data_IF_009245542509
#
_entry.id   IF_009245542509
#
_cell.length_a   1.000
_cell.length_b   1.000
_cell.length_c   1.000
_cell.angle_alpha   90.00
_cell.angle_beta   90.00
_cell.angle_gamma   90.00
#
_symmetry.space_group_name_H-M   'P 1'
#
loop_
_entity.id
_entity.type
_entity.pdbx_description
1 polymer ?
#
# COMPACT_ATOMS: atom_id res chain seq x y z
N UNK A 1 -30.56 -8.74 9.47
CA UNK A 1 -29.28 -9.23 8.38
C UNK A 1 -28.15 -9.91 9.36
N UNK A 2 -27.59 -10.05 8.75
CA UNK A 2 -26.71 -11.55 9.58
C UNK A 2 -25.61 -10.63 9.16
N UNK A 3 -24.62 -10.41 10.30
CA UNK A 3 -23.19 -9.94 10.47
C UNK A 3 -22.40 -11.10 10.78
N UNK A 4 -20.92 -11.18 9.73
CA UNK A 4 -19.96 -12.24 10.24
C UNK A 4 -19.49 -12.07 11.74
N UNK A 5 -18.91 -12.94 12.16
CA UNK A 5 -18.31 -12.53 13.46
C UNK A 5 -16.73 -12.86 13.40
N UNK A 6 -15.88 -12.60 13.98
CA UNK A 6 -14.28 -12.94 14.33
C UNK A 6 -14.42 -14.63 14.17
N UNK A 7 -15.24 -15.09 15.12
CA UNK A 7 -15.34 -16.57 15.54
C UNK A 7 -15.67 -17.50 14.10
N UNK A 8 -15.75 -16.89 12.94
CA UNK A 8 -16.75 -17.72 11.78
C UNK A 8 -15.97 -17.53 10.68
N UNK A 9 -14.67 -16.32 10.84
CA UNK A 9 -13.43 -15.76 9.65
C UNK A 9 -11.97 -16.95 10.36
N UNK A 10 -11.69 -16.43 12.04
CA UNK A 10 -10.64 -17.03 12.47
C UNK A 10 -9.98 -18.73 11.65
N UNK A 11 -10.97 -19.42 11.64
CA UNK A 11 -10.35 -20.72 11.73
C UNK A 11 -10.51 -21.15 9.84
N UNK A 12 -10.91 -20.18 9.36
CA UNK A 12 -10.65 -20.53 7.41
C UNK A 12 -9.70 -19.48 7.35
N UNK A 13 -9.22 -20.38 5.64
CA UNK A 13 -8.29 -19.46 5.17
C UNK A 13 -9.30 -18.56 4.92
N UNK A 14 -8.01 -17.42 3.84
CA UNK A 14 -8.51 -16.26 3.31
C UNK A 14 -9.61 -16.73 1.43
N UNK A 15 -8.83 -17.62 1.07
CA UNK A 15 -10.10 -17.54 0.13
C UNK A 15 -11.61 -17.88 0.51
N UNK A 16 -11.73 -19.15 1.66
CA UNK A 16 -12.57 -19.28 2.72
C UNK A 16 -13.93 -18.38 3.38
N UNK A 17 -12.64 -17.19 3.50
CA UNK A 17 -13.12 -15.91 4.11
C UNK A 17 -13.65 -15.22 3.20
N UNK A 18 -12.93 -15.09 2.07
CA UNK A 18 -13.82 -14.13 0.82
C UNK A 18 -15.01 -14.78 0.46
N UNK A 19 -15.25 -16.09 0.19
CA UNK A 19 -16.80 -16.98 -0.18
C UNK A 19 -17.38 -16.66 0.75
N UNK A 20 -17.29 -16.63 2.16
CA UNK A 20 -18.51 -16.70 2.67
C UNK A 20 -18.73 -15.07 3.01
N UNK A 21 -17.72 -14.23 3.07
CA UNK A 21 -18.49 -12.67 2.95
C UNK A 21 -19.10 -12.25 1.80
N UNK A 22 -18.80 -13.10 0.75
CA UNK A 22 -19.40 -12.71 -1.12
C UNK A 22 -20.75 -13.31 -0.58
N UNK A 23 -21.06 -14.24 -0.13
CA UNK A 23 -22.27 -14.77 0.15
C UNK A 23 -22.70 -14.02 1.44
N UNK A 24 -22.37 -13.51 1.77
CA UNK A 24 -23.13 -12.59 2.57
C UNK A 24 -24.00 -10.97 2.80
N UNK A 25 -22.71 -10.91 1.46
CA UNK A 25 -23.34 -9.88 0.88
C UNK A 25 -24.49 -8.91 0.25
N UNK A 26 -25.30 -10.32 0.12
CA UNK A 26 -26.55 -10.26 -1.04
C UNK A 26 -27.69 -9.28 0.28
N UNK A 27 -27.11 -9.92 1.89
CA UNK A 27 -28.46 -9.10 2.31
C UNK A 27 -28.26 -7.84 2.63
N UNK A 28 -26.89 -6.94 1.90
CA UNK A 28 -27.02 -5.92 2.32
C UNK A 28 -27.31 -4.60 1.49
N UNK A 29 -28.23 -4.15 2.04
CA UNK A 29 -29.34 -2.80 1.22
C UNK A 29 -28.18 -1.65 1.11
N UNK A 30 -27.61 -1.28 0.08
CA UNK A 30 -26.98 -0.27 -0.37
C UNK A 30 -27.42 1.18 -0.63
N UNK A 31 -27.42 2.24 0.25
CA UNK A 31 -27.66 3.34 0.85
C UNK A 31 -28.02 4.17 -0.85
N UNK A 32 -29.09 4.63 -1.30
CA UNK A 32 -29.01 5.61 -2.95
C UNK A 32 -27.99 6.26 -3.16
N UNK A 33 -27.29 7.52 -2.07
CA UNK A 33 -26.08 7.90 -2.29
C UNK A 33 -24.81 7.35 -2.16
N UNK A 34 -24.76 6.01 -2.35
CA UNK A 34 -23.14 5.71 -3.14
C UNK A 34 -23.49 5.21 -4.34
N UNK A 35 -22.51 5.69 -4.93
CA UNK A 35 -22.04 5.69 -6.43
C UNK A 35 -22.22 4.00 -6.47
N UNK A 36 -22.63 3.47 -7.46
CA UNK A 36 -22.60 2.17 -8.33
C UNK A 36 -21.22 1.57 -8.16
N UNK A 37 -20.31 2.01 -8.70
CA UNK A 37 -18.69 1.37 -8.34
C UNK A 37 -18.39 1.33 -7.53
N UNK A 38 -18.91 1.96 -6.24
CA UNK A 38 -18.70 1.77 -5.15
C UNK A 38 -19.46 0.70 -3.57
N UNK A 39 -20.58 0.40 -5.17
CA UNK A 39 -21.36 -0.91 -3.79
C UNK A 39 -21.30 -2.43 -3.33
N UNK A 40 -19.83 -2.59 -4.08
CA UNK A 40 -19.21 -3.77 -3.46
C UNK A 40 -18.05 -3.36 -2.43
N UNK A 41 -17.38 -2.23 -2.38
CA UNK A 41 -16.52 -2.08 -1.23
C UNK A 41 -17.61 -1.64 -0.20
N UNK A 42 -18.81 -0.96 -0.27
CA UNK A 42 -19.57 -0.65 0.83
C UNK A 42 -20.22 -2.27 1.56
N UNK A 43 -20.77 -2.89 0.36
CA UNK A 43 -21.07 -4.35 0.85
C UNK A 43 -20.33 -4.90 1.96
N UNK A 44 -19.01 -5.08 1.26
CA UNK A 44 -17.87 -6.02 1.78
C UNK A 44 -17.74 -5.12 3.51
N UNK A 45 -17.19 -3.61 3.25
CA UNK A 45 -17.14 -3.25 4.66
C UNK A 45 -18.36 -3.49 5.57
N UNK A 46 -19.48 -3.27 4.69
CA UNK A 46 -20.38 -3.39 6.03
C UNK A 46 -20.77 -5.04 6.69
N UNK A 47 -20.55 -5.70 6.00
CA UNK A 47 -20.61 -7.29 6.23
C UNK A 47 -19.17 -7.71 7.24
N UNK A 48 -18.04 -6.79 6.74
CA UNK A 48 -16.50 -7.30 7.44
C UNK A 48 -16.54 -6.48 8.96
N UNK A 49 -16.90 -5.35 9.05
CA UNK A 49 -16.80 -4.17 10.51
C UNK A 49 -17.11 -4.63 11.66
N UNK A 50 -18.04 -5.24 11.43
CA UNK A 50 -18.16 -6.03 12.95
C UNK A 50 -16.90 -7.18 13.49
N UNK A 51 -16.89 -7.99 12.53
CA UNK A 51 -16.16 -8.89 13.02
C UNK A 51 -14.34 -8.17 13.24
N UNK A 52 -14.24 -7.10 12.63
CA UNK A 52 -12.56 -6.50 12.70
C UNK A 52 -12.01 -6.30 14.12
N UNK A 53 -12.53 -5.71 14.94
CA UNK A 53 -12.38 -5.72 16.04
C UNK A 53 -11.72 -7.02 17.02
N UNK A 54 -12.61 -8.16 16.92
CA UNK A 54 -12.21 -9.24 17.46
C UNK A 54 -11.20 -9.65 16.18
N UNK A 55 -11.33 -10.22 15.24
CA UNK A 55 -9.87 -10.20 14.58
C UNK A 55 -9.28 -9.61 14.40
N UNK A 56 -8.86 -8.65 14.75
CA UNK A 56 -7.62 -7.83 14.61
C UNK A 56 -6.70 -8.25 16.49
N UNK A 57 -7.60 -8.55 17.39
CA UNK A 57 -7.43 -8.60 18.85
C UNK A 57 -6.79 -10.61 18.50
N UNK A 58 -7.66 -11.11 17.68
CA UNK A 58 -6.44 -11.83 17.83
C UNK A 58 -5.64 -12.13 17.20
N UNK A 59 -5.19 -11.44 16.22
CA UNK A 59 -3.95 -11.05 15.46
C UNK A 59 -3.33 -10.80 16.70
N UNK A 60 -3.12 -10.24 17.11
CA UNK A 60 -2.41 -9.22 18.35
C UNK A 60 -2.10 -10.45 19.35
N UNK A 61 -2.98 -11.28 20.10
CA UNK A 61 -2.55 -12.62 20.74
C UNK A 61 -1.69 -13.49 20.29
N UNK A 62 -2.14 -13.78 19.21
CA UNK A 62 -1.11 -14.86 18.38
C UNK A 62 0.43 -14.06 18.21
N UNK A 63 0.31 -13.03 17.72
CA UNK A 63 2.06 -12.78 17.28
C UNK A 63 2.51 -12.33 18.82
N UNK A 64 1.50 -11.41 19.59
CA UNK A 64 2.24 -11.90 21.61
C UNK A 64 2.77 -12.94 22.43
N UNK A 65 1.80 -14.07 21.50
CA UNK A 65 2.33 -15.53 22.14
C UNK A 65 3.55 -16.38 21.65
N UNK A 66 3.65 -15.59 20.21
CA UNK A 66 4.56 -16.37 19.26
C UNK A 66 6.04 -14.55 19.68
N UNK A 67 6.18 -14.06 20.23
CA UNK A 67 6.99 -12.81 21.04
C UNK A 67 6.71 -12.24 19.39
N UNK A 68 6.27 -11.18 19.99
CA UNK A 68 5.98 -10.12 18.54
C UNK A 68 6.78 -9.41 18.21
N UNK A 69 6.51 -9.36 16.68
CA UNK A 69 7.19 -8.69 15.97
C UNK A 69 7.58 -7.19 16.21
N UNK A 70 6.71 -6.64 17.36
CA UNK A 70 7.09 -5.02 17.20
C UNK A 70 8.31 -5.13 18.14
N UNK A 71 8.92 -5.91 18.62
CA UNK A 71 10.26 -5.92 19.28
C UNK A 71 11.55 -5.43 18.26
N UNK A 72 11.95 -4.12 19.10
CA UNK A 72 13.12 -3.70 17.70
C UNK A 72 13.31 -4.41 16.64
N UNK A 73 14.21 -5.20 17.60
CA UNK A 73 15.09 -6.35 16.51
C UNK A 73 14.30 -7.01 15.36
N UNK A 74 12.96 -7.35 15.87
CA UNK A 74 12.04 -8.33 14.62
C UNK A 74 11.92 -7.80 13.68
N UNK A 75 10.94 -6.42 14.45
CA UNK A 75 10.37 -5.22 13.33
C UNK A 75 11.35 -4.68 12.53
N UNK A 76 12.92 -4.83 12.42
CA UNK A 76 13.68 -4.48 11.79
C UNK A 76 14.23 -5.33 11.42
N UNK A 77 14.04 -6.88 11.28
CA UNK A 77 14.43 -7.75 10.70
C UNK A 77 13.27 -7.63 9.78
N UNK A 78 11.89 -7.66 9.88
CA UNK A 78 11.14 -7.79 9.30
C UNK A 78 10.90 -6.98 7.69
N UNK A 79 10.98 -5.75 8.47
CA UNK A 79 10.53 -4.39 7.38
C UNK A 79 12.00 -4.51 6.74
N UNK A 80 13.04 -5.15 6.65
CA UNK A 80 14.78 -5.00 6.31
C UNK A 80 14.10 -6.37 4.86
N UNK A 81 13.74 -7.51 5.09
CA UNK A 81 13.44 -8.62 4.23
C UNK A 81 12.01 -8.05 3.36
N UNK A 82 11.34 -7.24 3.40
CA UNK A 82 10.16 -6.41 2.62
C UNK A 82 10.99 -5.64 2.01
N UNK A 83 12.03 -5.13 2.31
CA UNK A 83 12.88 -3.94 1.62
C UNK A 83 13.73 -5.11 0.51
N UNK A 84 14.43 -5.74 0.82
CA UNK A 84 15.27 -6.89 0.52
C UNK A 84 14.58 -7.36 -0.72
N UNK A 85 13.21 -8.03 -0.44
CA UNK A 85 12.48 -8.93 -1.60
C UNK A 85 11.50 -7.89 -2.59
N UNK A 86 11.80 -6.57 -2.41
CA UNK A 86 10.83 -5.57 -3.24
C UNK A 86 12.09 -5.30 -4.11
N UNK A 87 13.57 -4.46 -3.40
CA UNK A 87 14.69 -3.90 -4.29
C UNK A 87 15.30 -5.56 -5.16
N UNK A 88 15.40 -6.66 -4.84
CA UNK A 88 15.34 -7.37 -5.79
C UNK A 88 14.96 -7.74 -7.04
N UNK A 89 13.71 -7.96 -6.91
CA UNK A 89 12.67 -8.24 -7.58
C UNK A 89 12.35 -7.52 -8.49
N UNK A 90 12.43 -5.59 -8.02
CA UNK A 90 12.71 -4.63 -9.04
C UNK A 90 14.19 -4.18 -9.93
N UNK A 91 14.97 -4.26 -9.28
CA UNK A 91 16.14 -4.77 -9.52
C UNK A 91 16.42 -5.90 -11.28
N UNK A 92 15.85 -6.76 -11.01
CA UNK A 92 15.52 -7.86 -11.60
C UNK A 92 14.77 -7.67 -12.83
N UNK A 93 13.82 -6.51 -13.01
CA UNK A 93 12.64 -6.49 -13.76
C UNK A 93 13.16 -5.08 -14.38
N UNK A 94 13.84 -4.41 -14.09
CA UNK A 94 14.74 -2.94 -14.86
C UNK A 94 15.31 -3.21 -16.44
N UNK A 95 15.89 -4.42 -16.76
CA UNK A 95 16.26 -4.96 -18.13
C UNK A 95 15.06 -5.07 -18.92
N UNK A 96 13.62 -5.12 -18.78
CA UNK A 96 12.37 -5.07 -19.00
C UNK A 96 12.08 -4.09 -18.97
N UNK A 97 11.90 -2.53 -18.47
CA UNK A 97 11.61 -1.69 -18.26
C UNK A 97 11.82 -0.55 -19.08
N UNK A 98 12.72 -0.73 -19.79
CA UNK A 98 13.39 -0.13 -20.95
C UNK A 98 13.37 -0.09 -22.40
N UNK A 99 12.44 0.18 -22.88
CA UNK A 99 12.50 0.08 -24.41
C UNK A 99 13.85 0.17 -25.32
N UNK A 100 13.91 -0.90 -26.48
CA UNK A 100 15.13 -1.07 -26.75
C UNK A 100 15.21 0.62 -27.83
N UNK A 101 16.23 1.14 -28.33
CA UNK A 101 16.63 2.05 -29.37
C UNK A 101 15.44 2.10 -30.28
N UNK A 102 15.86 0.92 -30.73
CA UNK A 102 14.96 0.56 -32.27
C UNK A 102 13.20 0.95 -32.06
N UNK A 103 12.89 0.40 -31.12
CA UNK A 103 11.57 0.59 -31.07
C UNK A 103 11.10 2.11 -30.39
N UNK A 104 12.28 2.82 -29.58
CA UNK A 104 11.94 3.95 -29.91
C UNK A 104 12.09 5.14 -30.21
N UNK A 105 13.07 4.81 -31.61
CA UNK A 105 12.84 5.67 -32.76
C UNK A 105 11.74 5.17 -33.41
N UNK A 106 11.60 4.22 -34.05
CA UNK A 106 10.35 3.65 -34.73
C UNK A 106 9.11 4.07 -34.33
N UNK A 107 8.32 4.70 -32.52
CA UNK A 107 7.28 5.15 -31.98
C UNK A 107 7.80 5.42 -30.68
N UNK A 108 7.95 7.18 -30.72
CA UNK A 108 8.62 7.39 -29.65
C UNK A 108 6.76 7.86 -28.64
N UNK A 109 7.40 7.45 -27.40
CA UNK A 109 6.09 7.67 -26.37
C UNK A 109 6.14 9.31 -25.41
N UNK A 110 7.04 9.64 -25.78
CA UNK A 110 7.04 11.05 -25.02
C UNK A 110 8.49 11.77 -25.48
N UNK A 111 8.62 13.42 -25.32
CA UNK A 111 9.45 14.25 -25.84
C UNK A 111 10.80 13.42 -25.79
N UNK A 112 11.32 13.02 -24.57
CA UNK A 112 12.76 12.56 -24.34
C UNK A 112 12.97 11.68 -25.26
N UNK A 113 12.22 10.29 -25.59
CA UNK A 113 12.25 9.67 -26.52
C UNK A 113 12.55 10.37 -28.05
N UNK A 114 11.63 11.08 -28.62
CA UNK A 114 11.34 11.97 -29.84
C UNK A 114 12.63 12.69 -30.31
N UNK A 115 13.28 13.22 -29.03
CA UNK A 115 14.37 13.71 -29.13
C UNK A 115 15.75 13.01 -28.60
N UNK A 116 15.98 11.62 -28.73
CA UNK A 116 16.90 10.42 -28.92
C UNK A 116 17.40 11.03 -27.21
N UNK A 117 16.90 11.63 -26.59
CA UNK A 117 17.13 11.37 -25.04
C UNK A 117 17.47 10.69 -23.77
N UNK A 118 18.22 9.92 -24.60
CA UNK A 118 18.15 8.62 -23.61
C UNK A 118 18.63 8.47 -22.42
N UNK A 119 19.49 9.04 -21.55
CA UNK A 119 19.45 9.27 -20.13
C UNK A 119 18.30 9.78 -19.18
N UNK A 120 17.62 10.88 -20.27
CA UNK A 120 16.03 11.39 -19.45
C UNK A 120 14.88 10.26 -19.57
N UNK A 121 15.09 9.46 -21.44
CA UNK A 121 14.00 8.37 -20.95
C UNK A 121 14.47 7.33 -19.89
N UNK A 122 15.88 6.91 -20.18
CA UNK A 122 15.70 5.94 -19.03
C UNK A 122 15.45 5.94 -17.67
N UNK A 123 16.04 7.42 -17.13
CA UNK A 123 15.57 7.85 -15.72
C UNK A 123 13.87 7.87 -15.23
N UNK A 124 13.55 8.68 -16.30
CA UNK A 124 12.14 8.73 -16.15
C UNK A 124 11.21 7.34 -16.00
N UNK A 125 11.47 6.35 -17.13
CA UNK A 125 10.91 5.16 -16.78
C UNK A 125 11.21 4.83 -15.70
N UNK A 126 12.43 4.71 -14.96
CA UNK A 126 12.59 3.76 -13.85
C UNK A 126 12.02 4.08 -12.38
N UNK A 127 12.07 5.62 -12.55
CA UNK A 127 11.68 6.65 -11.76
C UNK A 127 10.42 6.38 -11.37
N UNK A 128 9.41 6.47 -12.62
CA UNK A 128 7.91 5.92 -12.48
C UNK A 128 7.20 4.85 -11.91
N UNK A 129 8.50 3.44 -12.50
CA UNK A 129 7.85 2.12 -12.53
C UNK A 129 7.97 2.12 -10.92
N UNK A 130 9.21 2.80 -10.48
CA UNK A 130 9.65 2.22 -9.19
C UNK A 130 8.49 3.15 -8.14
N UNK A 131 8.02 4.34 -8.32
CA UNK A 131 6.89 4.95 -7.97
C UNK A 131 6.08 4.04 -8.12
N UNK A 132 5.21 3.81 -8.71
CA UNK A 132 4.17 2.77 -9.06
C UNK A 132 4.23 1.82 -7.85
N UNK A 133 5.66 0.91 -8.17
CA UNK A 133 5.62 -0.24 -7.44
C UNK A 133 5.36 -0.28 -6.13
N UNK A 134 6.35 0.93 -5.20
CA UNK A 134 6.44 1.23 -3.77
C UNK A 134 4.82 1.37 -2.97
N UNK A 135 4.00 1.83 -4.01
CA UNK A 135 2.57 1.67 -3.21
C UNK A 135 2.34 0.29 -3.03
N UNK A 136 2.39 -1.21 -3.02
CA UNK A 136 2.67 -2.26 -2.53
C UNK A 136 3.42 -2.61 -1.55
N UNK A 137 4.54 -1.44 -2.07
CA UNK A 137 5.25 -2.16 -0.32
C UNK A 137 4.94 -1.12 0.76
N UNK A 138 4.48 0.02 0.73
CA UNK A 138 3.96 -0.09 1.86
C UNK A 138 2.56 -0.53 2.99
N UNK A 139 2.01 -1.03 1.74
CA UNK A 139 0.96 -1.85 2.53
C UNK A 139 1.49 -3.28 2.99
N UNK A 140 2.40 -3.79 2.40
CA UNK A 140 3.15 -4.78 3.03
C UNK A 140 3.90 -4.76 4.33
N UNK A 141 4.33 -3.56 4.08
CA UNK A 141 5.56 -2.80 5.23
C UNK A 141 4.51 -2.62 6.66
N UNK A 142 3.39 -2.23 6.48
CA UNK A 142 1.78 -1.76 7.29
C UNK A 142 1.25 -3.17 7.54
N UNK A 143 1.85 -4.22 7.15
CA UNK A 143 0.51 -5.95 6.88
C UNK A 143 1.56 -6.63 8.11
N UNK A 144 2.86 -5.79 8.18
CA UNK A 144 3.72 -6.50 9.43
C UNK A 144 3.24 -6.58 10.36
N UNK A 145 2.45 -5.58 10.96
CA UNK A 145 2.04 -4.99 12.45
C UNK A 145 1.11 -5.93 12.34
N UNK A 146 1.02 -6.57 13.79
CA UNK A 146 -0.53 -7.30 13.67
C UNK A 146 -1.51 -6.39 14.11
N UNK A 147 -1.75 -5.26 14.19
CA UNK A 147 -2.71 -3.87 14.41
C UNK A 147 -3.43 -3.77 13.22
N UNK A 148 -2.78 -3.86 11.81
CA UNK A 148 -2.93 -4.57 10.43
C UNK A 148 -3.72 -5.16 9.86
N UNK A 149 -4.84 -5.30 8.58
CA UNK A 149 -4.89 -6.23 8.05
C UNK A 149 -5.09 -5.47 6.74
N UNK A 150 -5.07 -6.85 5.69
CA UNK A 150 -4.57 -6.69 4.51
C UNK A 150 -6.15 -6.70 3.95
N UNK A 151 -7.20 -6.21 3.25
CA UNK A 151 -8.15 -6.68 2.78
C UNK A 151 -8.09 -7.91 1.68
N UNK A 152 -6.92 -7.16 1.05
CA UNK A 152 -6.43 -8.49 -0.19
C UNK A 152 -5.16 -9.87 0.14
N UNK A 153 -4.71 -9.47 1.53
CA UNK A 153 -3.82 -10.83 2.15
C UNK A 153 -5.00 -11.42 3.26
N UNK A 154 -5.55 -11.04 3.63
CA UNK A 154 -6.34 -11.85 4.98
C UNK A 154 -7.79 -12.32 4.37
N UNK A 155 -8.23 -11.37 3.32
CA UNK A 155 -9.47 -11.53 3.07
C UNK A 155 -9.73 -12.32 1.72
N UNK A 156 -8.48 -12.16 0.79
CA UNK A 156 -8.77 -12.06 -0.57
C UNK A 156 -9.80 -11.73 -1.09
N UNK A 157 -9.78 -10.08 -0.88
CA UNK A 157 -10.97 -9.22 -0.86
C UNK A 157 -10.75 -8.09 -1.37
N UNK A 158 -11.04 -7.31 -2.39
CA UNK A 158 -10.75 -5.63 -2.82
C UNK A 158 -11.63 -4.60 -2.43
N UNK A 159 -11.39 -3.99 -1.10
CA UNK A 159 -12.04 -3.11 -0.72
C UNK A 159 -11.75 -1.65 -1.42
N UNK A 160 -12.42 -1.01 -2.57
CA UNK A 160 -11.98 0.13 -3.29
C UNK A 160 -11.72 1.16 -2.28
N UNK A 161 -10.30 1.75 -2.72
CA UNK A 161 -10.04 2.83 -1.90
C UNK A 161 -9.39 2.52 -0.67
N UNK A 162 -9.16 0.75 -0.49
CA UNK A 162 -8.59 0.90 1.10
C UNK A 162 -7.62 -0.13 1.19
N UNK A 163 -6.53 0.26 1.61
CA UNK A 163 -4.90 -0.19 1.25
C UNK A 163 -4.44 -0.94 2.88
N UNK A 164 -5.11 -0.26 3.82
CA UNK A 164 -5.30 -1.17 4.82
C UNK A 164 -6.15 -1.11 5.98
N UNK A 165 -6.42 -2.13 7.15
CA UNK A 165 -7.40 -1.67 7.85
C UNK A 165 -6.88 -1.98 9.36
N UNK A 166 -6.75 -1.05 10.14
CA UNK A 166 -5.76 -0.92 11.82
C UNK A 166 -6.84 -0.68 12.66
N UNK A 167 -6.07 -0.95 13.72
CA UNK A 167 -7.20 -0.97 14.85
C UNK A 167 -5.59 -0.19 15.88
N UNK A 168 -5.68 1.37 15.74
CA UNK A 168 -4.89 1.94 16.28
C UNK A 168 -4.92 1.68 17.92
N UNK A 169 -3.52 1.71 18.58
CA UNK A 169 -3.54 0.73 20.20
C UNK A 169 -4.21 1.80 21.06
N UNK A 170 -5.13 0.99 21.90
CA UNK A 170 -6.65 1.57 22.44
C UNK A 170 -7.67 2.43 22.19
N UNK A 171 -7.92 2.04 21.09
CA UNK A 171 -9.13 2.57 20.24
C UNK A 171 -10.22 1.95 20.26
N UNK A 172 -9.91 0.60 19.84
CA UNK A 172 -10.76 -0.52 19.74
C UNK A 172 -11.68 -0.50 18.31
N UNK A 173 -11.75 0.18 17.52
CA UNK A 173 -12.62 1.18 16.35
C UNK A 173 -11.58 0.88 15.12
N UNK A 174 -11.53 -0.32 13.82
CA UNK A 174 -11.27 -0.33 12.96
C UNK A 174 -11.30 1.02 12.03
N UNK A 175 -9.94 1.50 11.14
CA UNK A 175 -10.28 2.33 10.67
C UNK A 175 -9.10 1.77 9.37
N UNK A 176 -10.52 2.24 8.21
CA UNK A 176 -10.19 1.81 6.87
C UNK A 176 -8.88 3.14 6.52
N UNK A 177 -7.76 2.84 5.90
CA UNK A 177 -7.05 3.29 5.74
C UNK A 177 -6.71 3.87 4.19
N UNK A 178 -6.20 4.58 3.51
CA UNK A 178 -5.65 5.16 2.00
C UNK A 178 -4.47 5.06 2.55
N UNK A 179 -3.11 4.69 1.83
CA UNK A 179 -1.70 4.63 1.90
C UNK A 179 -1.18 5.40 0.86
N UNK A 180 -0.51 6.37 1.07
CA UNK A 180 0.23 6.59 -0.24
C UNK A 180 1.47 7.43 -0.13
N UNK A 181 2.77 7.15 -0.56
CA UNK A 181 3.91 7.31 -0.65
C UNK A 181 4.12 8.92 0.19
N UNK A 182 4.14 9.42 -0.23
CA UNK A 182 3.88 11.30 0.35
C UNK A 182 2.31 11.78 0.42
N UNK A 183 2.45 13.15 1.03
CA UNK A 183 1.54 14.55 0.98
C UNK A 183 0.92 14.63 -0.49
N UNK A 184 1.88 15.06 -1.05
CA UNK A 184 1.46 15.65 -2.62
C UNK A 184 1.46 14.47 -4.12
N UNK A 185 1.21 13.46 -3.21
CA UNK A 185 1.38 12.11 -4.20
C UNK A 185 -0.02 12.27 -5.66
N UNK A 186 -1.39 12.38 -4.64
CA UNK A 186 -2.65 12.49 -5.74
C UNK A 186 -2.42 14.01 -6.83
N UNK A 187 -3.05 13.84 -7.83
CA UNK A 187 -3.13 14.83 -8.46
C UNK A 187 -5.06 15.08 -8.59
N UNK A 188 -5.28 16.16 -9.03
CA UNK A 188 -6.43 16.61 -9.11
C UNK A 188 -7.60 15.89 -9.00
N UNK A 189 -7.78 14.87 -9.76
CA UNK A 189 -9.09 14.20 -10.02
C UNK A 189 -8.66 13.02 -8.74
N UNK A 190 -7.28 12.52 -8.75
CA UNK A 190 -7.24 11.30 -7.73
C UNK A 190 -7.50 12.13 -6.43
N UNK A 191 -7.74 13.27 -5.77
CA UNK A 191 -7.85 13.61 -4.62
C UNK A 191 -9.51 13.20 -4.40
N UNK A 192 -10.16 13.76 -5.66
CA UNK A 192 -11.76 13.94 -5.24
C UNK A 192 -12.64 12.36 -5.05
N UNK A 193 -11.26 11.27 -5.99
CA UNK A 193 -12.09 9.99 -5.64
C UNK A 193 -11.42 9.17 -4.70
N UNK A 194 -10.40 9.72 -4.50
CA UNK A 194 -9.65 9.25 -2.83
C UNK A 194 -10.91 9.70 -1.83
N UNK A 195 -11.51 11.03 -1.75
CA UNK A 195 -12.40 11.25 -0.74
C UNK A 195 -13.62 10.68 -0.89
N UNK A 196 -14.16 10.43 -2.23
CA UNK A 196 -15.26 9.73 -2.50
C UNK A 196 -15.03 8.42 -1.54
N UNK A 197 -14.13 7.67 -1.78
CA UNK A 197 -14.00 6.28 -1.42
C UNK A 197 -13.85 5.90 -0.45
N UNK A 198 -12.66 6.88 0.60
CA UNK A 198 -12.85 6.68 2.00
C UNK A 198 -14.35 7.05 2.42
N UNK A 199 -14.70 8.10 2.39
CA UNK A 199 -16.52 8.37 2.58
C UNK A 199 -17.26 7.65 2.79
N UNK A 200 -17.15 6.47 2.15
CA UNK A 200 -17.69 4.60 2.71
C UNK A 200 -17.68 4.19 4.34
N UNK A 201 -16.87 4.29 4.83
CA UNK A 201 -16.60 3.78 5.80
C UNK A 201 -16.19 5.66 7.28
N UNK A 202 -17.05 5.37 8.32
CA UNK A 202 -17.47 5.80 9.32
C UNK A 202 -16.11 6.31 10.27
N UNK A 203 -14.82 5.19 10.48
CA UNK A 203 -13.81 5.38 11.03
C UNK A 203 -12.28 5.31 9.72
N UNK A 204 -12.07 6.27 9.15
CA UNK A 204 -11.17 6.39 8.00
C UNK A 204 -10.28 7.28 8.03
N UNK A 205 -8.94 7.00 7.23
CA UNK A 205 -7.92 7.67 7.48
C UNK A 205 -7.00 7.79 6.33
N UNK A 206 -6.37 9.00 5.43
CA UNK A 206 -5.64 9.52 4.78
C UNK A 206 -4.08 9.35 5.35
N UNK A 207 -3.46 8.40 4.86
CA UNK A 207 -1.95 8.85 5.44
C UNK A 207 -0.90 9.02 3.99
N UNK A 208 -0.31 9.18 4.65
CA UNK A 208 1.50 9.69 3.74
C UNK A 208 2.57 8.91 4.36
N UNK A 209 3.07 7.12 3.97
CA UNK A 209 4.04 6.99 4.21
C UNK A 209 4.98 7.54 5.10
N UNK A 210 5.76 8.73 3.98
CA UNK A 210 6.83 9.79 4.52
C UNK A 210 6.22 11.32 4.34
N UNK A 211 7.13 11.65 5.59
CA UNK A 211 7.08 13.10 5.41
C UNK A 211 8.06 14.05 4.62
N UNK A 212 7.74 14.14 3.04
CA UNK A 212 8.74 14.83 2.48
C UNK A 212 8.15 16.60 2.79
N UNK A 213 9.18 17.38 2.43
CA UNK A 213 8.29 18.76 2.50
C UNK A 213 7.41 19.46 1.94
N UNK A 214 6.72 18.50 0.74
CA UNK A 214 5.58 18.54 0.41
C UNK A 214 4.07 18.99 0.99
N UNK A 215 3.34 19.65 0.41
CA UNK A 215 2.03 20.08 0.89
C UNK A 215 0.77 19.14 0.76
N UNK A 216 0.32 18.96 1.32
CA UNK A 216 -1.40 18.08 1.27
C UNK A 216 -1.74 18.37 -0.11
N UNK A 217 -2.07 17.41 -1.01
CA UNK A 217 -3.11 17.37 -1.91
C UNK A 217 -4.42 16.83 -1.89
N UNK A 218 -4.41 16.26 -0.51
CA UNK A 218 -5.76 15.69 -0.43
C UNK A 218 -6.32 17.09 0.94
N UNK A 219 -6.87 17.47 0.45
CA UNK A 219 -7.51 18.95 1.51
C UNK A 219 -8.99 19.11 0.88
N UNK A 220 -9.50 19.90 2.34
CA UNK A 220 -10.82 20.03 2.09
C UNK A 220 -11.99 18.66 2.56
N UNK A 221 -11.34 17.46 2.84
CA UNK A 221 -11.88 16.45 3.04
C UNK A 221 -12.69 16.55 4.46
N UNK A 222 -12.85 16.87 5.83
CA UNK A 222 -13.02 16.41 6.94
C UNK A 222 -12.66 14.82 6.97
N UNK A 223 -11.49 14.28 6.32
CA UNK A 223 -11.01 12.87 6.79
C UNK A 223 -9.52 13.29 7.41
N UNK A 224 -9.39 12.89 8.34
CA UNK A 224 -8.12 13.07 9.39
C UNK A 224 -6.65 12.64 8.50
N UNK A 225 -5.54 13.30 8.30
CA UNK A 225 -4.32 12.97 7.54
C UNK A 225 -3.57 12.65 8.72
N UNK A 226 -3.21 12.14 8.66
CA UNK A 226 -1.51 11.57 9.28
C UNK A 226 -0.10 11.34 8.03
N UNK A 227 1.06 11.05 8.46
CA UNK A 227 2.27 11.21 7.58
C UNK A 227 3.48 10.62 8.43
N UNK A 228 3.95 10.40 7.93
CA UNK A 228 5.62 9.20 9.05
C UNK A 228 5.51 8.63 9.72
N UNK A 229 5.71 9.58 10.89
CA UNK A 229 5.44 8.86 12.55
C UNK A 229 4.20 8.60 13.07
N UNK A 230 3.90 9.99 12.78
CA UNK A 230 2.43 9.76 12.96
C UNK A 230 1.42 8.83 12.52
N UNK A 231 1.85 8.22 11.47
CA UNK A 231 1.29 7.15 10.78
C UNK A 231 1.54 5.69 11.18
N UNK A 232 2.89 5.14 10.83
CA UNK A 232 3.51 4.28 11.54
C UNK A 232 3.28 4.23 13.22
N UNK A 233 3.04 5.14 14.20
CA UNK A 233 3.15 4.31 15.68
C UNK A 233 1.95 4.06 15.34
N UNK A 234 0.60 4.48 14.78
CA UNK A 234 -0.09 3.61 14.76
C UNK A 234 -0.86 2.64 14.48
N UNK A 235 0.67 1.88 14.00
CA UNK A 235 0.50 0.28 13.70
C UNK A 235 1.77 0.26 14.54
N UNK A 236 2.30 0.95 16.18
CA UNK A 236 3.63 0.11 16.41
C UNK A 236 4.91 0.19 15.69
N UNK A 237 5.18 0.55 14.28
CA UNK A 237 6.38 0.51 13.79
C UNK A 237 7.15 1.93 14.23
N UNK A 238 8.52 1.62 14.15
CA UNK A 238 9.60 2.51 14.61
C UNK A 238 9.95 3.04 13.02
N UNK A 239 9.30 4.57 12.70
CA UNK A 239 9.36 4.85 11.61
C UNK A 239 10.88 5.34 11.76
N UNK A 240 11.84 5.50 12.04
CA UNK A 240 13.50 5.63 11.66
C UNK A 240 13.81 4.49 11.10
N UNK A 241 13.68 3.66 12.15
CA UNK A 241 13.99 2.48 11.48
C UNK A 241 13.58 1.81 9.93
N UNK A 242 12.15 1.72 9.77
CA UNK A 242 11.55 1.87 8.41
C UNK A 242 12.10 2.74 7.24
N UNK A 243 12.25 4.55 7.64
CA UNK A 243 13.42 5.09 7.00
C UNK A 243 14.57 4.56 6.71
N UNK A 244 15.23 4.57 7.58
CA UNK A 244 16.61 3.50 7.20
C UNK A 244 16.77 1.98 6.24
N UNK A 245 15.84 1.34 6.42
CA UNK A 245 15.71 0.08 5.37
C UNK A 245 15.25 0.71 4.11
N UNK A 246 14.32 1.50 4.16
CA UNK A 246 13.58 2.46 2.58
C UNK A 246 14.76 3.30 2.39
N UNK A 247 15.15 3.68 2.95
CA UNK A 247 16.40 4.47 1.93
C UNK A 247 18.14 3.48 1.39
N UNK A 248 18.38 2.56 2.22
CA UNK A 248 18.70 1.71 1.63
C UNK A 248 18.62 0.60 0.72
N UNK A 249 17.40 0.28 0.75
CA UNK A 249 16.19 -0.21 -0.40
C UNK A 249 16.66 0.70 -1.48
N UNK A 250 16.25 1.95 -1.84
CA UNK A 250 16.10 2.88 -2.96
C UNK A 250 17.66 2.83 -3.15
N UNK A 251 19.01 3.40 -2.37
CA UNK A 251 20.94 3.36 -2.72
C UNK A 251 20.95 2.06 -3.43
N UNK A 252 20.41 1.10 -3.08
CA UNK A 252 20.94 -0.39 -3.71
C UNK A 252 20.07 -0.76 -4.93
N UNK A 253 19.20 0.22 -5.14
CA UNK A 253 18.26 -0.18 -6.95
C UNK A 253 18.95 1.05 -7.31
N UNK A 254 19.55 2.43 -6.78
CA UNK A 254 20.21 2.99 -7.51
C UNK A 254 21.59 2.71 -8.07
N UNK A 255 22.42 1.55 -7.44
CA UNK A 255 23.82 1.58 -7.60
C UNK A 255 23.68 0.50 -8.33
N UNK A 256 22.92 -0.76 -8.91
CA UNK A 256 22.42 -1.67 -9.38
C UNK A 256 21.79 -0.79 -10.80
N UNK A 257 21.12 0.23 -10.80
CA UNK A 257 21.19 0.84 -12.27
C UNK A 257 21.97 1.44 -12.54
N UNK A 258 22.91 2.30 -12.07
CA UNK A 258 24.14 3.11 -12.04
C UNK A 258 25.40 1.73 -13.33
N UNK A 259 25.55 0.73 -12.50
CA UNK A 259 25.96 -0.06 -12.95
C UNK A 259 25.92 -0.67 -14.36
N UNK A 260 24.60 -1.12 -14.52
CA UNK A 260 23.79 -1.39 -15.78
C UNK A 260 23.72 -0.65 -16.88
N UNK A 261 23.90 1.04 -16.50
CA UNK A 261 24.02 2.06 -17.53
C UNK A 261 25.69 2.23 -17.57
N UNK A 262 26.76 1.97 -16.74
CA UNK A 262 28.24 1.93 -17.12
C UNK A 262 28.66 1.26 -18.40
N UNK A 263 27.79 -0.30 -18.28
CA UNK A 263 27.47 -1.40 -18.90
C UNK A 263 27.12 -1.31 -20.55
N UNK A 264 26.24 -0.05 -20.65
CA UNK A 264 25.79 -0.25 -22.05
C UNK A 264 26.70 1.15 -22.32
N UNK A 265 27.56 2.22 -21.62
CA UNK A 265 28.48 3.15 -22.24
C UNK A 265 29.74 2.43 -22.45
N UNK A 266 29.72 1.08 -21.98
CA UNK A 266 31.18 0.27 -22.24
C UNK A 266 31.09 -0.72 -23.72
N UNK A 267 30.00 -0.36 -24.58
CA UNK A 267 30.13 -1.30 -25.99
C UNK A 267 29.85 0.02 -26.52
N UNK A 268 30.27 1.29 -26.35
CA UNK A 268 30.83 2.14 -27.53
C UNK A 268 32.14 2.70 -27.45
N UNK A 269 33.00 1.50 -27.74
CA UNK A 269 34.39 1.82 -27.87
C UNK A 269 34.88 1.01 -29.21
#
# INVERSE_FOLDING_TARGET
>A
MQFLQASDLIPLSPSARAQLVLETIDSVKVPRKVRSELHLAYKISTVLTPALPDFIQHQIQIDAAQGTVLERIAQSNAIAAECDQFSNQFINSVPGLVRSKAEREAAPSNLYEMAGADLFTVSNSISRKLSTAMGSLWERIADISPYSISPERDFHLKITGVDSIIMSHGSGLPTFVQIKTQRNTLTGSQSNRSKTELKLHDNRLFAAAFCTGGSWTFSGSGIRRVCGADFWELLGLDYETLESHVKQMILKIQTAYMDTGRVTEGVRK
#
